data_IF_843767960558
#
_entry.id   IF_843767960558
#
_cell.length_a   1.000
_cell.length_b   1.000
_cell.length_c   1.000
_cell.angle_alpha   90.00
_cell.angle_beta   90.00
_cell.angle_gamma   90.00
#
_symmetry.space_group_name_H-M   'P 1'
#
loop_
_entity.id
_entity.type
_entity.pdbx_description
1 polymer ?
#
# COMPACT_ATOMS: atom_id res chain seq x y z
N UNK A 1 -11.19 -4.46 13.02
CA UNK A 1 -10.38 -5.16 11.96
C UNK A 1 -9.88 -4.45 11.06
N UNK A 2 -8.44 -4.09 11.21
CA UNK A 2 -8.19 -3.43 10.11
C UNK A 2 -7.65 -4.53 8.60
N UNK A 3 -7.79 -3.85 7.30
CA UNK A 3 -7.91 -4.42 6.61
C UNK A 3 -6.50 -4.83 5.85
N UNK A 4 -5.42 -4.11 5.89
CA UNK A 4 -4.07 -5.10 5.61
C UNK A 4 -3.91 -5.30 7.08
N UNK A 5 -3.21 -6.89 6.38
CA UNK A 5 -2.70 -7.48 7.29
C UNK A 5 -1.37 -7.26 8.40
N UNK A 6 -1.23 -7.23 9.58
CA UNK A 6 -0.17 -7.20 10.27
C UNK A 6 1.56 -7.26 9.73
N UNK A 7 1.86 -8.64 9.40
CA UNK A 7 2.70 -8.66 8.53
C UNK A 7 3.11 -7.88 8.12
N UNK A 8 2.04 -7.35 6.60
CA UNK A 8 2.07 -6.02 5.51
C UNK A 8 2.46 -4.97 6.49
N UNK A 9 1.94 -4.41 7.36
CA UNK A 9 2.07 -3.13 8.07
C UNK A 9 3.69 -3.34 8.79
N UNK A 10 4.27 -4.09 9.14
CA UNK A 10 5.30 -4.23 9.71
C UNK A 10 6.83 -4.82 9.03
N UNK A 11 6.39 -5.77 7.92
CA UNK A 11 7.57 -5.73 7.30
C UNK A 11 7.87 -4.80 6.00
N UNK A 12 6.72 -4.36 5.63
CA UNK A 12 7.18 -3.63 4.06
C UNK A 12 6.98 -1.95 4.12
N UNK A 13 7.04 -1.59 3.87
CA UNK A 13 7.13 0.31 3.65
C UNK A 13 5.67 0.64 2.81
N UNK A 14 4.80 1.54 2.92
CA UNK A 14 3.83 2.26 1.68
C UNK A 14 4.77 3.02 1.53
N UNK A 15 4.90 3.11 -0.02
CA UNK A 15 5.67 4.18 -0.85
C UNK A 15 5.13 5.06 -1.74
N UNK A 16 3.57 4.74 -1.78
CA UNK A 16 2.57 5.31 -3.14
C UNK A 16 1.13 5.07 -2.91
N UNK A 17 0.64 5.98 -2.91
CA UNK A 17 -1.30 5.69 -2.73
C UNK A 17 -1.48 6.68 -3.60
N UNK A 18 -2.48 5.75 -4.32
CA UNK A 18 -3.50 6.67 -4.93
C UNK A 18 -4.57 6.57 -4.75
N UNK A 19 -5.59 7.60 -4.93
CA UNK A 19 -7.08 7.60 -4.47
C UNK A 19 -7.62 8.48 -5.77
N UNK A 20 -8.72 7.65 -5.94
CA UNK A 20 -10.09 8.68 -6.61
C UNK A 20 -10.87 8.24 -6.11
N UNK A 21 -11.93 9.51 -5.82
CA UNK A 21 -13.32 9.67 -5.06
C UNK A 21 -13.82 10.11 -6.09
N UNK A 22 -15.37 8.93 -6.01
CA UNK A 22 -16.39 9.02 -6.82
C UNK A 22 -17.55 9.93 -6.30
N UNK A 23 -17.40 10.07 -4.87
CA UNK A 23 -18.74 11.02 -4.21
C UNK A 23 -17.79 11.51 -2.44
N UNK A 24 -18.52 12.82 -2.63
CA UNK A 24 -18.41 13.24 -0.87
C UNK A 24 -19.44 12.17 0.13
N UNK A 25 -18.89 12.05 1.59
CA UNK A 25 -19.19 11.29 2.26
C UNK A 25 -18.85 12.32 3.56
N UNK A 26 -20.14 12.00 4.27
CA UNK A 26 -20.41 13.36 5.49
C UNK A 26 -19.86 12.58 6.39
N UNK A 27 -19.68 12.90 7.81
CA UNK A 27 -18.88 12.49 9.00
C UNK A 27 -19.83 11.79 10.19
N UNK A 28 -19.65 10.87 9.92
CA UNK A 28 -20.81 9.95 11.29
C UNK A 28 -21.40 9.19 10.12
N UNK A 29 -21.10 9.01 8.97
CA UNK A 29 -22.00 7.95 7.60
C UNK A 29 -20.94 6.95 8.22
N UNK A 30 -21.92 5.55 7.76
CA UNK A 30 -20.65 3.93 7.69
C UNK A 30 -21.16 4.04 6.83
N UNK A 31 -19.33 3.33 6.72
CA UNK A 31 -18.69 3.23 5.25
C UNK A 31 -18.67 1.53 5.20
N UNK A 32 -18.20 0.71 4.55
CA UNK A 32 -17.46 -0.36 4.36
C UNK A 32 -16.34 -0.80 3.73
N UNK A 33 -14.99 -0.99 4.43
CA UNK A 33 -14.15 -1.44 3.35
C UNK A 33 -14.06 -2.28 2.79
N UNK A 34 -13.52 -2.94 1.51
CA UNK A 34 -12.81 -3.93 1.23
C UNK A 34 -11.48 -4.28 0.61
N UNK A 35 -10.92 -5.04 1.02
CA UNK A 35 -9.40 -4.91 0.16
C UNK A 35 -8.92 -6.13 -0.47
N UNK A 36 -8.83 -6.03 -1.36
CA UNK A 36 -7.85 -7.20 -2.62
C UNK A 36 -6.26 -7.17 -2.15
N UNK A 37 -5.72 -7.77 -1.88
CA UNK A 37 -4.02 -8.08 -1.53
C UNK A 37 -3.26 -8.86 -2.33
N UNK A 38 -2.46 -8.08 -3.58
CA UNK A 38 -1.74 -8.86 -4.50
C UNK A 38 -0.14 -8.68 -3.90
N UNK A 39 0.39 -10.32 -3.49
CA UNK A 39 1.45 -10.24 -2.64
C UNK A 39 2.51 -10.18 -4.36
N UNK A 40 3.55 -9.54 -4.98
CA UNK A 40 4.56 -9.68 -5.85
C UNK A 40 5.71 -9.82 -5.38
N UNK A 41 6.69 -10.57 -5.87
CA UNK A 41 8.23 -11.00 -5.46
C UNK A 41 8.71 -10.17 -4.54
N UNK A 42 8.46 -9.07 -4.61
CA UNK A 42 9.32 -7.80 -3.37
C UNK A 42 8.57 -6.71 -3.06
N UNK A 43 7.20 -7.02 -3.65
CA UNK A 43 6.39 -5.56 -3.51
C UNK A 43 4.67 -6.63 -2.67
N UNK A 44 4.00 -5.40 -2.96
CA UNK A 44 2.70 -5.76 -2.41
C UNK A 44 1.84 -4.41 -3.00
N UNK A 45 0.77 -4.91 -3.79
CA UNK A 45 -0.06 -4.24 -4.15
C UNK A 45 -1.72 -4.55 -3.18
N UNK A 46 -1.98 -3.21 -2.82
CA UNK A 46 -3.36 -3.58 -2.22
C UNK A 46 -4.40 -2.42 -2.63
N UNK A 47 -5.26 -2.68 -3.25
CA UNK A 47 -6.58 -2.53 -3.47
C UNK A 47 -8.02 -2.61 -2.78
N UNK A 48 -8.43 -1.30 -2.44
CA UNK A 48 -9.00 -0.59 -1.70
C UNK A 48 -10.73 0.02 -2.12
N UNK A 49 -11.74 -0.94 -1.96
CA UNK A 49 -13.08 -0.41 -1.91
C UNK A 49 -13.92 -0.16 -1.20
N UNK A 50 -14.02 1.31 -1.30
CA UNK A 50 -15.21 1.95 0.06
C UNK A 50 -16.48 2.39 -0.45
N UNK A 51 -17.45 1.57 -0.02
CA UNK A 51 -18.71 1.64 -0.11
C UNK A 51 -19.46 2.27 1.31
N UNK A 52 -20.57 2.79 0.54
CA UNK A 52 -21.56 3.18 1.50
C UNK A 52 -22.93 2.55 2.00
N UNK A 53 -23.82 2.65 2.88
CA UNK A 53 -24.48 1.82 3.39
C UNK A 53 -25.59 0.65 1.92
N UNK A 54 -25.44 1.14 0.87
CA UNK A 54 -26.50 1.17 -0.21
C UNK A 54 -25.74 0.63 -1.45
N UNK A 55 -24.36 -0.34 -1.00
CA UNK A 55 -23.15 -0.74 -1.60
C UNK A 55 -22.50 0.37 -2.87
N UNK A 56 -22.70 1.64 -2.64
CA UNK A 56 -22.13 2.67 -3.67
C UNK A 56 -20.77 3.07 -3.55
N UNK A 57 -20.22 2.63 -4.63
CA UNK A 57 -18.93 3.39 -4.14
C UNK A 57 -18.38 4.48 -4.11
N UNK A 58 -18.03 4.92 -3.25
CA UNK A 58 -17.58 6.06 -2.50
C UNK A 58 -15.70 6.58 -3.32
N UNK A 59 -15.22 5.61 -2.93
CA UNK A 59 -13.95 6.03 -3.42
C UNK A 59 -13.05 4.58 -3.59
N UNK A 60 -11.89 4.39 -4.66
CA UNK A 60 -10.89 3.17 -4.56
C UNK A 60 -9.72 3.69 -3.86
N UNK A 61 -9.41 3.02 -3.42
CA UNK A 61 -7.79 3.39 -3.29
C UNK A 61 -6.52 2.27 -3.79
N UNK A 62 -5.58 2.57 -4.36
CA UNK A 62 -4.93 1.53 -4.75
C UNK A 62 -3.46 2.14 -3.77
N UNK A 63 -2.77 1.28 -3.20
CA UNK A 63 -1.50 1.30 -2.49
C UNK A 63 -0.52 0.22 -2.45
N UNK A 64 0.42 0.72 -2.26
CA UNK A 64 2.20 0.09 -3.07
C UNK A 64 2.82 0.09 -2.01
N UNK A 65 3.16 -1.22 -1.67
CA UNK A 65 4.11 -1.19 -0.89
C UNK A 65 5.54 -2.31 -0.94
N UNK A 66 6.51 -1.80 -0.33
CA UNK A 66 8.11 -2.26 -0.48
C UNK A 66 8.53 -2.77 0.49
N UNK A 67 8.96 -4.25 0.44
CA UNK A 67 9.44 -4.82 1.55
C UNK A 67 10.95 -3.78 1.96
N UNK A 68 10.65 -4.04 3.77
CA UNK A 68 11.64 -3.19 4.36
C UNK A 68 13.02 -4.19 4.74
N UNK A 69 13.98 -4.19 3.86
CA UNK A 69 15.07 -4.89 2.96
C UNK A 69 16.50 -3.88 3.65
N UNK A 70 16.46 -3.49 4.89
CA UNK A 70 17.46 -2.64 5.05
C UNK A 70 18.70 -3.15 4.69
N UNK A 71 19.33 -4.60 4.91
CA UNK A 71 20.42 -5.03 4.20
C UNK A 71 20.79 -4.91 2.54
N UNK A 72 19.41 -5.28 2.06
CA UNK A 72 19.85 -5.09 0.06
C UNK A 72 20.26 -3.78 0.05
N UNK A 73 19.63 -2.97 0.68
CA UNK A 73 19.89 -1.46 0.02
C UNK A 73 21.13 -0.88 0.34
N UNK A 74 21.66 -1.52 1.75
CA UNK A 74 23.43 -1.38 1.86
C UNK A 74 23.64 -1.82 0.74
N UNK A 75 23.93 -2.83 0.76
CA UNK A 75 24.54 -3.88 -0.16
C UNK A 75 24.89 -3.20 -1.71
N UNK A 76 23.61 -2.65 -2.03
CA UNK A 76 23.20 -2.37 -3.31
C UNK A 76 24.14 -0.87 -3.36
N UNK A 77 23.73 -0.28 -2.50
CA UNK A 77 24.83 0.97 -2.32
C UNK A 77 26.18 1.39 -1.97
N UNK A 78 26.78 -0.23 -1.34
CA UNK A 78 27.93 -0.78 -1.69
C UNK A 78 28.46 -0.92 -3.10
N UNK A 79 28.16 -1.49 -3.74
CA UNK A 79 28.33 -1.73 -5.04
C UNK A 79 28.70 -0.29 -6.10
N UNK A 80 27.28 0.52 -5.81
CA UNK A 80 27.43 1.66 -6.16
C UNK A 80 28.76 2.51 -6.22
N UNK A 81 29.40 2.47 -4.70
CA UNK A 81 30.26 3.37 -4.30
C UNK A 81 31.43 2.79 -5.05
N UNK A 82 31.93 1.20 -4.98
CA UNK A 82 33.08 0.87 -5.41
C UNK A 82 33.07 0.57 -7.04
N UNK A 83 31.96 0.92 -7.74
CA UNK A 83 31.88 1.31 -8.92
C UNK A 83 32.43 2.56 -9.09
N UNK A 84 32.32 3.44 -8.97
CA UNK A 84 32.44 5.06 -9.01
C UNK A 84 33.99 5.39 -8.75
N UNK A 85 34.51 4.07 -7.86
CA UNK A 85 36.06 4.57 -7.43
C UNK A 85 36.78 3.87 -8.32
N UNK A 86 37.02 3.30 -9.49
CA UNK A 86 37.53 2.77 -10.44
C UNK A 86 37.89 3.88 -11.69
#
# INVERSE_FOLDING_TARGET
METIPFEVMTNYRNNHIKIKYEKEIKYGEKIRVQTQIEKLADKIVAMHQIIDKEDKEIALLESHWEEINDDKNFLKNLNIEQNIKQ
#
